data_IF_675923951958
#
_entry.id   IF_675923951958
#
_cell.length_a   1.000
_cell.length_b   1.000
_cell.length_c   1.000
_cell.angle_alpha   90.00
_cell.angle_beta   90.00
_cell.angle_gamma   90.00
#
_symmetry.space_group_name_H-M   'P 1'
#
loop_
_entity.id
_entity.type
_entity.pdbx_description
1 polymer ?
#
# COMPACT_ATOMS: atom_id res chain seq x y z
N UNK A 1 -49.92 -0.24 51.06
CA UNK A 1 -49.78 -0.69 49.33
C UNK A 1 -48.38 -0.28 49.48
N UNK A 2 -46.81 -1.22 49.68
CA UNK A 2 -45.95 -0.46 49.52
C UNK A 2 -45.37 -0.35 47.82
N UNK A 3 -45.36 0.17 47.11
CA UNK A 3 -44.15 0.07 45.80
C UNK A 3 -42.83 0.04 46.10
N UNK A 4 -42.16 -0.93 45.99
CA UNK A 4 -41.02 -1.21 45.57
C UNK A 4 -40.58 -0.74 44.05
N UNK A 5 -40.22 0.89 43.73
CA UNK A 5 -38.79 0.81 42.88
C UNK A 5 -38.16 0.35 42.75
N UNK A 6 -37.76 -0.88 42.10
CA UNK A 6 -36.41 -1.61 41.69
C UNK A 6 -35.81 -0.59 40.45
N UNK A 7 -34.75 -0.31 41.09
CA UNK A 7 -33.69 0.73 40.23
C UNK A 7 -32.73 -0.26 39.52
N UNK A 8 -32.62 -0.31 38.12
CA UNK A 8 -32.13 -1.22 37.10
C UNK A 8 -30.69 -0.14 37.04
N UNK A 9 -29.53 -0.29 37.79
CA UNK A 9 -28.50 0.03 37.57
C UNK A 9 -27.89 -0.80 36.46
N UNK A 10 -27.93 -0.29 35.32
CA UNK A 10 -27.09 -0.36 33.82
C UNK A 10 -25.90 -0.18 33.86
N UNK A 11 -25.30 -1.19 34.31
CA UNK A 11 -23.63 -0.94 34.47
C UNK A 11 -22.90 -1.00 32.51
N UNK A 12 -22.55 0.23 32.14
CA UNK A 12 -22.07 -0.34 30.85
C UNK A 12 -20.51 -0.26 30.79
N UNK A 13 -20.70 -1.87 30.76
CA UNK A 13 -18.97 -1.92 30.97
C UNK A 13 -18.80 -1.14 29.48
N UNK A 14 -17.75 -0.54 29.33
CA UNK A 14 -16.95 -0.04 28.44
C UNK A 14 -15.70 -1.19 28.52
N UNK A 15 -15.85 -1.90 27.74
CA UNK A 15 -14.72 -2.70 26.88
C UNK A 15 -13.99 -2.06 25.91
N UNK A 16 -12.95 -1.26 27.31
CA UNK A 16 -11.63 -0.87 26.40
C UNK A 16 -11.43 -2.27 25.11
N UNK A 17 -11.57 -2.22 24.17
CA UNK A 17 -11.11 -2.91 23.30
C UNK A 17 -9.12 -2.54 23.57
N UNK A 18 -8.38 -3.06 23.92
CA UNK A 18 -7.20 -2.81 23.89
C UNK A 18 -6.39 -3.48 22.88
N UNK A 19 -6.00 -2.57 21.98
CA UNK A 19 -5.59 -2.96 21.07
C UNK A 19 -4.17 -4.21 20.83
N UNK A 20 -5.11 -5.67 21.08
CA UNK A 20 -3.76 -6.26 20.60
C UNK A 20 -2.59 -6.08 19.72
N UNK A 21 -1.47 -6.72 20.70
CA UNK A 21 -0.19 -6.39 19.31
C UNK A 21 -0.09 -7.66 18.56
N UNK A 22 0.27 -7.62 17.34
CA UNK A 22 0.58 -8.91 16.85
C UNK A 22 2.36 -9.14 16.62
N UNK A 23 2.74 -10.23 16.22
CA UNK A 23 3.79 -10.87 16.38
C UNK A 23 4.18 -11.78 15.03
N UNK A 24 5.29 -11.93 14.85
CA UNK A 24 5.71 -12.42 13.50
C UNK A 24 6.18 -14.02 14.40
N UNK A 25 5.44 -14.66 13.50
CA UNK A 25 5.89 -16.35 14.13
C UNK A 25 6.22 -17.08 12.99
N UNK A 26 6.36 -16.66 12.01
CA UNK A 26 7.21 -17.24 10.76
C UNK A 26 7.56 -16.47 9.70
N UNK A 27 8.67 -16.38 9.20
CA UNK A 27 9.35 -15.48 7.72
C UNK A 27 9.11 -16.53 6.68
N UNK A 28 8.82 -16.71 5.72
CA UNK A 28 9.09 -17.68 4.35
C UNK A 28 9.92 -16.84 3.88
N UNK A 29 11.45 -18.13 3.37
CA UNK A 29 12.03 -17.25 2.32
C UNK A 29 11.44 -16.55 1.09
N UNK A 30 12.20 -15.75 0.30
CA UNK A 30 11.54 -15.21 -1.14
C UNK A 30 11.74 -16.04 -2.29
N UNK A 31 11.03 -16.42 -2.98
CA UNK A 31 10.60 -16.64 -4.32
C UNK A 31 10.46 -16.02 -5.81
N UNK A 32 10.49 -16.36 -6.53
CA UNK A 32 10.59 -16.00 -7.85
C UNK A 32 9.87 -17.41 -9.34
N UNK A 33 9.15 -16.79 -9.37
CA UNK A 33 7.93 -17.67 -10.69
C UNK A 33 8.59 -17.12 -12.14
N UNK A 34 9.54 -17.20 -12.77
CA UNK A 34 9.59 -16.78 -14.02
C UNK A 34 8.97 -17.26 -15.14
N UNK A 35 8.98 -18.55 -14.78
CA UNK A 35 7.80 -19.32 -15.49
C UNK A 35 6.29 -19.60 -16.04
N UNK A 36 6.01 -18.56 -14.89
CA UNK A 36 3.98 -18.20 -14.63
C UNK A 36 4.06 -16.49 -14.70
N UNK A 37 4.87 -16.03 -14.09
CA UNK A 37 4.92 -14.35 -13.90
C UNK A 37 6.34 -14.02 -15.05
N UNK A 38 5.41 -13.17 -15.90
CA UNK A 38 6.48 -12.31 -16.78
C UNK A 38 7.30 -11.33 -15.79
N UNK A 39 8.15 -10.26 -16.30
CA UNK A 39 8.77 -9.35 -15.57
C UNK A 39 7.69 -8.22 -15.84
N UNK A 40 7.71 -7.21 -14.98
CA UNK A 40 6.26 -6.53 -14.76
C UNK A 40 6.58 -5.32 -14.13
N UNK A 41 7.61 -5.31 -13.70
CA UNK A 41 7.84 -3.84 -12.70
C UNK A 41 6.47 -3.88 -11.94
N UNK A 42 6.14 -4.56 -11.15
CA UNK A 42 5.06 -4.92 -10.15
C UNK A 42 4.93 -4.20 -8.64
N UNK A 43 4.69 -3.14 -8.89
CA UNK A 43 4.64 -2.32 -7.40
C UNK A 43 3.53 -2.48 -6.08
N UNK A 44 2.09 -2.64 -6.60
CA UNK A 44 1.02 -2.63 -5.84
C UNK A 44 0.48 -4.03 -5.67
N UNK A 45 -0.31 -4.40 -4.46
CA UNK A 45 -1.05 -5.44 -4.60
C UNK A 45 -2.46 -5.88 -3.77
N UNK A 46 -3.68 -6.11 -4.13
CA UNK A 46 -5.00 -6.22 -3.66
C UNK A 46 -5.38 -7.25 -3.55
N UNK A 47 -5.36 -8.10 -2.34
CA UNK A 47 -6.62 -9.32 -2.45
C UNK A 47 -7.94 -8.86 -3.20
N UNK A 48 -8.39 -9.79 -4.17
CA UNK A 48 -9.62 -9.63 -5.10
C UNK A 48 -10.96 -10.70 -3.35
N UNK A 49 -10.60 -11.94 -4.48
CA UNK A 49 -11.39 -13.07 -3.55
C UNK A 49 -10.57 -13.99 -3.59
N UNK A 50 -11.12 -15.51 -3.32
CA UNK A 50 -9.84 -16.08 -3.28
C UNK A 50 -8.82 -16.58 -3.21
N UNK A 51 -7.70 -17.18 -4.31
CA UNK A 51 -6.40 -16.98 -4.37
C UNK A 51 -6.06 -15.83 -5.09
N UNK A 52 -7.04 -15.03 -5.74
CA UNK A 52 -7.13 -13.73 -7.24
C UNK A 52 -7.15 -12.64 -5.96
N UNK A 53 -5.65 -11.63 -6.95
CA UNK A 53 -5.34 -10.31 -6.42
C UNK A 53 -4.78 -9.93 -7.29
N UNK A 54 -5.17 -8.50 -7.18
CA UNK A 54 -4.65 -7.36 -8.47
C UNK A 54 -3.65 -6.91 -8.06
N UNK A 55 -2.98 -6.56 -9.14
CA UNK A 55 -1.32 -6.64 -9.05
C UNK A 55 -1.28 -5.19 -10.12
N UNK A 56 -1.10 -4.26 -9.53
CA UNK A 56 -0.51 -2.43 -10.40
C UNK A 56 1.21 -2.87 -10.71
N UNK A 57 1.07 -2.07 -11.78
CA UNK A 57 2.46 -2.33 -12.76
C UNK A 57 2.74 -0.51 -12.65
N UNK A 58 4.07 -0.13 -12.19
CA UNK A 58 4.45 1.53 -12.79
C UNK A 58 4.76 1.72 -13.71
N UNK A 59 5.33 0.93 -14.51
CA UNK A 59 5.58 0.91 -16.32
C UNK A 59 4.34 0.55 -17.22
N UNK A 60 2.96 0.02 -16.95
CA UNK A 60 2.19 -0.32 -17.69
C UNK A 60 0.65 1.03 -18.08
N UNK A 61 0.63 1.29 -18.99
CA UNK A 61 -0.22 1.75 -19.80
C UNK A 61 -1.54 1.10 -20.30
N UNK A 62 -1.94 0.29 -20.91
CA UNK A 62 -2.44 -0.55 -21.33
C UNK A 62 -3.21 -1.58 -20.09
N UNK A 63 -2.45 -2.22 -18.93
CA UNK A 63 -3.45 -2.49 -17.94
C UNK A 63 -3.50 -1.68 -16.96
N UNK A 64 -4.88 -1.62 -16.49
CA UNK A 64 -5.16 -1.24 -15.37
C UNK A 64 -4.46 -1.42 -13.89
N UNK A 65 -4.32 -3.00 -13.93
CA UNK A 65 -3.86 -4.35 -12.96
C UNK A 65 -3.90 -5.25 -13.67
N UNK A 66 -2.97 -6.62 -13.22
CA UNK A 66 -2.83 -7.61 -13.52
C UNK A 66 -3.80 -8.33 -12.56
N UNK A 67 -4.18 -9.81 -13.15
CA UNK A 67 -4.68 -10.75 -11.77
C UNK A 67 -3.51 -11.81 -12.11
N UNK A 68 -3.70 -12.19 -10.71
CA UNK A 68 -2.18 -12.85 -10.17
C UNK A 68 -3.30 -13.94 -8.91
N UNK A 69 -3.04 -15.52 -9.62
CA UNK A 69 -3.43 -16.32 -8.97
C UNK A 69 -2.14 -16.33 -7.48
N UNK A 70 -2.39 -16.41 -6.88
CA UNK A 70 -1.24 -16.36 -5.22
C UNK A 70 -1.94 -17.85 -4.46
N UNK A 71 -0.84 -18.74 -4.72
CA UNK A 71 -1.63 -20.09 -3.54
C UNK A 71 -0.34 -20.41 -2.52
N UNK A 72 -0.57 -20.35 -1.15
CA UNK A 72 0.01 -20.38 -0.11
C UNK A 72 -0.15 -21.88 0.70
N UNK A 73 1.03 -22.72 1.34
CA UNK A 73 0.59 -23.71 1.98
C UNK A 73 -0.18 -23.06 2.88
N UNK A 74 -1.44 -23.62 3.16
CA UNK A 74 -2.46 -23.58 4.71
C UNK A 74 -2.27 -24.06 5.98
N UNK A 75 -0.83 -24.14 6.02
CA UNK A 75 0.19 -24.86 7.36
C UNK A 75 0.92 -24.09 7.62
N UNK A 76 1.94 -23.57 6.39
CA UNK A 76 3.16 -22.65 6.57
C UNK A 76 2.95 -21.37 6.47
N UNK A 77 2.17 -21.25 5.39
CA UNK A 77 1.90 -19.54 4.63
C UNK A 77 2.92 -19.84 3.80
N UNK A 78 3.91 -20.95 3.46
CA UNK A 78 4.94 -20.64 1.79
C UNK A 78 3.96 -20.71 0.66
N UNK A 79 4.46 -19.57 0.34
CA UNK A 79 4.57 -19.77 -1.26
C UNK A 79 4.15 -21.07 -2.22
N UNK A 80 3.47 -21.33 -2.38
CA UNK A 80 3.55 -22.75 -3.69
C UNK A 80 3.71 -22.27 -5.07
N UNK A 81 2.53 -21.45 -5.38
CA UNK A 81 2.18 -21.01 -6.49
C UNK A 81 1.93 -19.62 -6.96
N UNK A 82 2.96 -18.80 -7.54
CA UNK A 82 2.02 -17.61 -8.27
C UNK A 82 1.99 -17.67 -9.44
N UNK A 83 1.30 -17.30 -10.28
CA UNK A 83 0.86 -16.89 -11.44
C UNK A 83 0.13 -15.81 -12.02
N UNK A 84 0.49 -15.41 -13.06
CA UNK A 84 -0.15 -14.22 -13.80
C UNK A 84 -1.18 -14.34 -14.92
N UNK A 85 -2.48 -14.10 -14.31
CA UNK A 85 -3.82 -14.62 -15.23
C UNK A 85 -4.10 -13.81 -16.00
N UNK A 86 -2.72 -12.50 -16.50
CA UNK A 86 -3.12 -11.55 -17.57
C UNK A 86 -3.83 -10.29 -16.89
N UNK A 87 -4.27 -9.53 -17.93
CA UNK A 87 -4.92 -7.74 -17.45
C UNK A 87 -6.21 -7.57 -19.09
N UNK A 88 -6.95 -7.13 -17.98
CA UNK A 88 -8.31 -6.18 -19.04
C UNK A 88 -7.95 -5.23 -19.50
N UNK A 89 -7.81 -4.78 -20.95
CA UNK A 89 -7.19 -3.85 -21.63
C UNK A 89 -8.58 -2.44 -20.41
N UNK A 90 -7.58 -1.11 -20.81
CA UNK A 90 -8.21 0.11 -20.26
C UNK A 90 -9.21 0.70 -21.52
N UNK A 91 -8.65 0.49 -22.90
CA UNK A 91 -9.44 1.03 -23.53
C UNK A 91 -10.60 0.59 -24.29
N UNK A 92 -10.52 -0.78 -24.54
CA UNK A 92 -11.95 -1.65 -24.82
C UNK A 92 -12.02 -2.53 -23.63
N UNK A 93 -12.15 -2.80 -22.82
CA UNK A 93 -12.20 -4.11 -22.07
C UNK A 93 -11.39 -5.20 -22.37
N UNK A 94 -10.35 -5.39 -23.73
CA UNK A 94 -10.25 -6.89 -24.02
C UNK A 94 -9.64 -7.66 -22.43
N UNK A 95 -9.42 -8.65 -22.55
CA UNK A 95 -8.62 -9.65 -21.68
C UNK A 95 -7.40 -9.69 -22.31
N UNK A 96 -6.14 -9.76 -22.20
CA UNK A 96 -4.57 -10.15 -22.77
C UNK A 96 -4.13 -11.20 -21.39
N UNK A 97 -3.45 -12.21 -21.92
CA UNK A 97 -2.66 -12.87 -21.03
C UNK A 97 -1.20 -12.09 -20.26
N UNK A 98 -1.08 -11.18 -20.57
CA UNK A 98 -0.29 -10.45 -19.36
C UNK A 98 1.23 -11.04 -20.25
N UNK A 99 1.15 -12.00 -20.87
CA UNK A 99 2.47 -12.59 -21.27
C UNK A 99 3.78 -12.25 -21.65
N UNK A 100 3.52 -11.04 -22.87
CA UNK A 100 4.26 -10.09 -23.96
C UNK A 100 4.47 -8.79 -23.63
N UNK A 101 3.99 -8.58 -22.29
CA UNK A 101 3.67 -6.84 -22.08
C UNK A 101 5.41 -6.61 -21.52
N UNK A 102 5.21 -5.54 -22.37
CA UNK A 102 7.09 -5.06 -22.34
C UNK A 102 6.42 -3.37 -21.99
N UNK A 103 6.19 -2.52 -21.12
CA UNK A 103 5.26 -1.23 -21.38
C UNK A 103 7.05 -0.73 -21.12
N UNK A 104 6.71 0.56 -22.47
CA UNK A 104 7.83 1.02 -22.45
C UNK A 104 7.20 2.80 -22.16
N UNK A 105 5.60 2.77 -22.09
CA UNK A 105 5.40 4.30 -21.77
C UNK A 105 5.03 4.91 -20.94
N UNK A 106 5.19 6.25 -20.90
CA UNK A 106 5.27 7.06 -19.76
C UNK A 106 3.60 7.32 -19.52
N UNK A 107 3.12 7.01 -18.29
CA UNK A 107 1.97 7.37 -18.49
C UNK A 107 1.27 7.46 -16.51
N UNK A 108 0.72 6.49 -16.12
CA UNK A 108 0.26 6.51 -14.88
C UNK A 108 0.49 6.05 -14.01
N UNK A 109 2.48 5.23 -14.04
CA UNK A 109 2.99 5.06 -13.13
C UNK A 109 2.29 4.48 -11.57
N UNK A 110 1.72 3.68 -11.84
CA UNK A 110 0.98 2.69 -10.95
C UNK A 110 1.39 2.62 -9.80
N UNK A 111 1.81 3.08 -8.28
CA UNK A 111 2.21 2.73 -7.51
C UNK A 111 1.43 1.22 -6.56
N UNK A 112 0.38 1.87 -5.83
CA UNK A 112 -0.68 1.30 -4.48
C UNK A 112 -1.75 0.99 -5.57
N UNK A 113 -2.57 -0.21 -4.52
CA UNK A 113 -3.61 -0.65 -5.36
C UNK A 113 -4.71 -1.32 -3.83
N UNK A 114 -5.50 -0.75 -3.76
CA UNK A 114 -6.53 -1.37 -2.44
C UNK A 114 -7.98 -1.62 -3.13
N UNK A 115 -8.78 -2.75 -3.05
CA UNK A 115 -10.39 -2.73 -2.95
C UNK A 115 -10.86 -2.29 -1.94
N UNK A 116 -12.13 -1.47 -1.99
CA UNK A 116 -12.71 -0.47 -1.44
C UNK A 116 -13.77 -1.49 -1.06
N UNK A 117 -14.43 -1.84 -1.89
CA UNK A 117 -16.00 -2.38 -2.06
C UNK A 117 -15.65 -4.02 -3.27
N UNK A 118 -16.72 -4.50 -3.05
CA UNK A 118 -16.58 -5.54 -4.01
C UNK A 118 -16.81 -5.04 -5.82
N UNK A 119 -16.90 -4.06 -5.58
CA UNK A 119 -16.86 -3.32 -7.31
C UNK A 119 -16.28 -2.50 -7.55
N UNK A 120 -15.53 -1.91 -6.14
CA UNK A 120 -14.24 -0.43 -6.92
C UNK A 120 -13.47 -0.51 -6.04
N UNK A 121 -11.84 -0.16 -6.52
CA UNK A 121 -10.54 -0.88 -6.10
C UNK A 121 -10.58 1.32 -6.24
N UNK A 122 -9.14 1.52 -5.59
CA UNK A 122 -8.35 2.66 -5.36
C UNK A 122 -7.37 2.53 -5.65
N UNK A 123 -6.46 3.44 -6.59
CA UNK A 123 -5.31 3.01 -7.01
C UNK A 123 -4.26 4.38 -7.17
N UNK A 124 -3.37 4.63 -6.43
CA UNK A 124 -2.26 5.73 -6.35
C UNK A 124 -1.42 5.50 -8.11
N UNK A 125 -1.34 6.85 -8.53
CA UNK A 125 -0.56 7.29 -9.85
C UNK A 125 0.20 8.23 -9.58
N UNK A 126 1.93 8.02 -9.47
CA UNK A 126 3.03 9.07 -8.96
C UNK A 126 3.28 9.98 -10.08
N UNK A 127 2.80 9.38 -11.82
CA UNK A 127 3.11 10.30 -12.72
C UNK A 127 1.58 11.72 -12.64
N UNK A 128 1.05 11.00 -11.67
CA UNK A 128 -0.07 12.04 -11.85
C UNK A 128 -1.02 13.34 -10.39
N UNK A 129 0.05 12.35 -9.85
CA UNK A 129 0.27 13.22 -7.95
C UNK A 129 -1.44 12.17 -7.25
N UNK A 130 -1.90 11.57 -7.78
CA UNK A 130 -3.64 10.99 -7.52
C UNK A 130 -3.89 10.04 -6.79
N UNK A 131 -4.81 9.83 -6.07
CA UNK A 131 -5.33 8.44 -6.20
C UNK A 131 -6.82 8.61 -6.71
N UNK A 132 -6.76 7.56 -7.44
CA UNK A 132 -8.14 7.20 -8.15
C UNK A 132 -9.14 5.96 -7.85
N UNK A 133 -10.69 6.21 -7.66
CA UNK A 133 -11.49 4.97 -7.36
C UNK A 133 -11.71 4.44 -9.18
N UNK A 134 -11.50 3.28 -9.09
CA UNK A 134 -11.51 2.47 -10.66
C UNK A 134 -12.92 1.59 -10.36
N UNK A 135 -13.31 1.19 -10.93
CA UNK A 135 -14.19 -0.50 -11.11
C UNK A 135 -13.19 -1.86 -10.92
N UNK A 136 -13.73 -2.82 -10.73
CA UNK A 136 -13.26 -3.91 -10.60
C UNK A 136 -13.42 -4.37 -11.84
N UNK A 137 -12.60 -4.86 -12.95
CA UNK A 137 -12.35 -5.18 -13.73
C UNK A 137 -12.87 -6.85 -14.12
N UNK A 138 -13.80 -7.39 -15.31
CA UNK A 138 -13.84 -8.71 -15.18
C UNK A 138 -12.58 -9.23 -15.67
N UNK A 139 -12.84 -10.41 -14.68
CA UNK A 139 -11.45 -11.55 -15.33
C UNK A 139 -11.80 -12.76 -16.58
N UNK A 140 -12.85 -12.52 -16.89
CA UNK A 140 -13.14 -13.23 -18.10
C UNK A 140 -13.22 -12.54 -19.22
N UNK A 141 -13.21 -13.21 -20.72
CA UNK A 141 -13.91 -11.62 -22.10
C UNK A 141 -15.62 -12.36 -21.95
N UNK A 142 -16.26 -13.00 -21.34
CA UNK A 142 -17.81 -13.05 -21.49
C UNK A 142 -18.25 -11.96 -20.52
N UNK A 143 -17.67 -11.30 -19.48
CA UNK A 143 -17.70 -10.29 -18.85
C UNK A 143 -18.45 -9.51 -19.63
N UNK A 144 -19.79 -8.40 -19.11
CA UNK A 144 -19.98 -6.83 -19.83
C UNK A 144 -19.07 -6.18 -19.62
N UNK A 145 -18.77 -5.47 -20.77
CA UNK A 145 -17.97 -3.98 -20.43
C UNK A 145 -18.69 -3.45 -20.14
N UNK A 146 -17.13 -2.85 -18.89
CA UNK A 146 -17.36 -1.79 -17.83
C UNK A 146 -16.83 -0.52 -18.66
N UNK A 147 -17.78 0.35 -18.57
CA UNK A 147 -18.09 1.68 -18.87
C UNK A 147 -17.12 2.74 -17.57
N UNK A 148 -15.99 2.92 -18.62
CA UNK A 148 -14.91 4.30 -17.66
C UNK A 148 -15.63 5.16 -17.14
N UNK A 149 -16.56 6.12 -17.75
CA UNK A 149 -17.06 7.02 -17.86
C UNK A 149 -18.30 7.61 -16.46
N UNK A 150 -18.18 6.74 -15.13
CA UNK A 150 -18.66 6.71 -13.75
C UNK A 150 -17.93 8.21 -13.04
N UNK A 151 -18.34 9.10 -12.50
CA UNK A 151 -17.90 10.02 -11.84
C UNK A 151 -17.46 8.94 -10.70
N UNK A 152 -16.18 8.71 -10.51
CA UNK A 152 -15.89 8.24 -9.37
C UNK A 152 -14.78 8.84 -8.22
N UNK A 153 -14.54 8.54 -7.25
CA UNK A 153 -13.87 9.52 -6.50
C UNK A 153 -12.60 9.59 -7.25
N UNK A 154 -11.85 11.00 -7.00
CA UNK A 154 -10.46 11.28 -7.18
C UNK A 154 -9.89 12.03 -5.63
N UNK A 155 -8.42 12.21 -5.74
CA UNK A 155 -8.03 12.93 -4.88
C UNK A 155 -6.80 13.07 -5.74
N UNK A 156 -6.79 14.70 -5.96
CA UNK A 156 -4.96 15.29 -6.18
C UNK A 156 -4.51 15.57 -5.74
N UNK A 157 -2.74 15.64 -5.16
CA UNK A 157 -2.43 16.77 -4.52
C UNK A 157 -0.99 17.69 -5.81
N UNK A 158 -0.84 18.78 -5.16
CA UNK A 158 -0.12 19.22 -6.28
C UNK A 158 1.20 18.85 -6.11
N UNK A 159 1.84 18.52 -7.61
CA UNK A 159 2.92 17.57 -7.95
C UNK A 159 4.61 18.93 -6.95
N UNK A 160 4.30 19.93 -6.73
CA UNK A 160 5.20 20.39 -6.60
C UNK A 160 5.21 20.50 -4.60
N UNK A 161 4.77 19.59 -3.84
CA UNK A 161 4.48 19.30 -2.46
C UNK A 161 5.11 18.30 -2.40
N UNK A 162 5.96 17.28 -3.33
CA UNK A 162 6.47 16.43 -3.92
C UNK A 162 7.78 16.40 -4.19
N UNK A 163 9.29 15.24 -3.68
CA UNK A 163 10.14 15.81 -4.31
C UNK A 163 9.80 14.92 -5.64
N UNK A 164 10.50 15.16 -6.95
CA UNK A 164 10.89 13.99 -8.12
C UNK A 164 11.12 12.65 -7.35
N UNK A 165 10.57 11.47 -7.96
CA UNK A 165 10.23 9.87 -7.90
C UNK A 165 9.82 9.81 -6.57
N UNK A 166 9.19 10.62 -5.83
CA UNK A 166 8.93 10.63 -3.94
C UNK A 166 7.13 10.88 -3.41
N UNK A 167 5.94 10.29 -4.31
CA UNK A 167 4.60 10.62 -4.33
C UNK A 167 4.34 9.49 -3.35
N UNK A 168 2.84 8.87 -3.93
CA UNK A 168 1.87 7.79 -3.05
C UNK A 168 2.50 6.64 -3.43
N UNK A 169 2.88 6.06 -2.82
CA UNK A 169 3.05 4.45 -3.30
C UNK A 169 2.55 3.49 -2.25
N UNK A 170 1.60 3.79 -1.40
CA UNK A 170 1.20 2.89 -0.50
C UNK A 170 -0.44 3.39 -0.20
N UNK A 171 -1.12 2.66 0.22
CA UNK A 171 -2.63 2.92 0.76
C UNK A 171 -3.15 1.17 1.13
N UNK A 172 -4.12 1.59 2.52
CA UNK A 172 -4.39 0.55 3.45
C UNK A 172 -5.85 1.21 3.11
N UNK A 173 -6.90 0.34 3.29
CA UNK A 173 -8.37 0.00 3.15
C UNK A 173 -8.84 -0.65 4.69
N UNK A 174 -9.56 -0.08 6.09
CA UNK A 174 -10.02 -0.80 6.53
C UNK A 174 -11.38 -0.44 6.30
N UNK A 175 -11.72 -1.78 6.51
CA UNK A 175 -13.21 -2.30 5.33
C UNK A 175 -13.70 -2.14 6.71
N UNK A 176 -13.96 -1.88 7.84
CA UNK A 176 -14.65 -1.91 8.73
C UNK A 176 -15.11 -0.78 9.38
N UNK A 177 -14.49 0.02 9.66
CA UNK A 177 -14.02 1.57 10.05
C UNK A 177 -14.48 2.29 8.16
N UNK A 178 -14.58 1.94 7.48
CA UNK A 178 -14.71 2.54 6.00
C UNK A 178 -13.26 4.21 6.09
N UNK A 179 -12.42 3.88 6.54
CA UNK A 179 -10.90 4.49 6.49
C UNK A 179 -10.28 4.11 5.23
N UNK A 180 -9.99 5.16 3.96
CA UNK A 180 -8.69 5.02 3.41
C UNK A 180 -7.20 5.89 3.99
N UNK A 181 -6.17 4.90 3.74
CA UNK A 181 -5.47 5.47 4.34
C UNK A 181 -4.53 5.33 3.13
N UNK A 182 -3.54 6.74 3.39
CA UNK A 182 -2.10 6.86 2.51
C UNK A 182 -0.99 7.95 2.81
N UNK A 183 0.42 7.08 2.92
CA UNK A 183 1.53 8.41 3.18
C UNK A 183 2.00 8.64 1.82
N UNK A 184 3.13 9.74 2.07
CA UNK A 184 3.65 10.02 0.90
C UNK A 184 5.08 8.92 1.04
N UNK A 185 5.86 8.60 -0.08
CA UNK A 185 6.94 8.08 0.27
C UNK A 185 8.14 8.41 1.20
N UNK A 186 8.24 9.54 1.04
CA UNK A 186 9.39 10.51 1.31
C UNK A 186 8.66 11.99 2.27
N UNK A 187 9.80 12.66 2.75
CA UNK A 187 9.20 13.73 3.07
C UNK A 187 9.30 14.75 2.30
N UNK A 188 7.54 15.65 2.08
CA UNK A 188 7.36 16.57 1.60
C UNK A 188 7.68 17.79 1.82
N UNK A 189 8.03 18.41 0.49
CA UNK A 189 8.87 19.43 0.00
C UNK A 189 8.58 20.88 1.44
N UNK A 190 7.54 20.98 1.74
CA UNK A 190 7.36 21.94 3.27
C UNK A 190 7.82 21.34 4.17
N UNK A 191 8.30 20.01 4.73
CA UNK A 191 8.22 18.97 5.68
C UNK A 191 9.79 18.88 5.96
N UNK A 192 10.70 19.10 4.83
CA UNK A 192 11.91 19.32 4.90
C UNK A 192 12.67 18.42 3.81
N UNK A 193 13.96 18.31 3.56
CA UNK A 193 14.49 17.18 2.84
C UNK A 193 14.32 15.74 3.15
N UNK A 194 14.71 15.35 1.57
CA UNK A 194 14.18 13.57 2.15
C UNK A 194 16.03 13.06 2.65
N UNK A 195 15.68 11.98 3.35
CA UNK A 195 16.79 11.33 4.18
C UNK A 195 17.82 10.81 3.45
N UNK A 196 18.64 11.06 3.99
CA UNK A 196 20.00 9.98 2.46
C UNK A 196 21.38 9.90 3.69
N UNK A 197 22.34 9.09 3.09
CA UNK A 197 23.66 8.75 3.71
C UNK A 197 23.98 9.67 4.78
N UNK A 198 24.27 10.51 3.68
CA UNK A 198 25.01 12.37 3.71
C UNK A 198 24.47 12.75 5.06
N UNK A 199 23.19 13.03 4.80
CA UNK A 199 22.14 14.26 5.72
C UNK A 199 22.17 13.46 7.30
N UNK A 200 22.33 11.84 7.00
CA UNK A 200 21.19 11.15 8.74
C UNK A 200 20.35 11.66 8.68
N UNK A 201 19.50 12.06 7.79
CA UNK A 201 17.99 12.69 8.58
C UNK A 201 16.89 11.58 8.99
N UNK A 202 16.09 11.80 9.52
CA UNK A 202 15.06 10.65 9.26
C UNK A 202 13.92 11.19 8.69
N UNK A 203 13.30 11.14 7.79
CA UNK A 203 12.05 10.91 6.99
C UNK A 203 10.79 11.31 7.83
N UNK A 204 10.07 12.16 7.84
CA UNK A 204 9.31 13.19 8.71
C UNK A 204 8.03 13.26 7.81
N UNK A 205 7.19 12.21 7.93
CA UNK A 205 5.92 11.81 6.80
C UNK A 205 4.51 12.21 7.36
N UNK A 206 3.41 12.13 6.50
CA UNK A 206 2.16 12.82 7.19
C UNK A 206 1.24 11.12 6.60
N UNK A 207 1.19 10.64 7.57
CA UNK A 207 0.23 9.69 7.40
C UNK A 207 -1.71 10.26 7.35
N UNK A 208 -1.84 9.58 5.91
CA UNK A 208 -3.31 10.38 5.89
C UNK A 208 -4.47 9.24 5.89
N UNK A 209 -5.54 10.29 6.58
CA UNK A 209 -6.69 9.03 6.34
C UNK A 209 -8.11 9.41 5.69
N UNK A 210 -8.55 9.19 5.09
CA UNK A 210 -9.90 9.95 4.35
C UNK A 210 -10.67 8.77 5.11
N UNK A 211 -12.40 9.15 5.56
CA UNK A 211 -13.63 8.59 5.63
C UNK A 211 -13.93 8.70 4.18
N UNK A 212 -13.83 7.52 4.39
CA UNK A 212 -14.65 6.72 2.86
C UNK A 212 -15.55 6.61 3.19
N UNK A 213 -16.24 6.73 4.29
CA UNK A 213 -17.88 6.00 4.39
C UNK A 213 -18.67 7.54 4.31
N UNK A 214 -17.81 8.67 4.64
CA UNK A 214 -18.48 10.17 4.69
C UNK A 214 -18.44 10.34 2.98
N UNK A 215 -17.33 9.81 2.70
CA UNK A 215 -16.93 10.51 1.42
C UNK A 215 -18.28 9.55 0.28
N UNK A 216 -18.36 8.39 0.55
CA UNK A 216 -19.55 7.54 -0.34
C UNK A 216 -21.10 8.25 -0.30
N UNK A 217 -20.98 8.82 1.25
CA UNK A 217 -22.22 9.31 1.38
C UNK A 217 -23.03 10.50 1.04
N UNK A 218 -21.81 11.61 1.24
CA UNK A 218 -22.00 12.55 0.20
C UNK A 218 -21.76 12.52 -1.18
N UNK A 219 -21.18 11.92 -1.80
CA UNK A 219 -21.63 11.39 -3.35
C UNK A 219 -22.99 10.85 -3.59
N UNK A 220 -23.71 10.08 -3.17
CA UNK A 220 -24.56 9.79 -3.21
C UNK A 220 -25.79 10.94 -2.88
N UNK A 221 -25.97 11.69 -1.87
CA UNK A 221 -26.58 12.80 -2.09
C UNK A 221 -26.59 13.71 -3.23
N UNK A 222 -25.30 14.21 -3.65
CA UNK A 222 -24.50 14.97 -4.33
C UNK A 222 -25.15 14.20 -6.21
N UNK A 223 -25.09 13.09 -6.30
CA UNK A 223 -25.83 12.47 -7.41
C UNK A 223 -27.42 12.47 -7.93
N UNK A 224 -27.72 12.60 -6.82
CA UNK A 224 -29.86 12.80 -6.44
C UNK A 224 -29.56 14.08 -6.55
N UNK A 225 -29.25 15.11 -6.63
CA UNK A 225 -29.18 16.71 -6.87
C UNK A 225 -28.65 17.01 -8.11
N UNK A 226 -28.23 16.31 -9.14
CA UNK A 226 -27.92 16.77 -10.50
C UNK A 226 -26.83 17.59 -10.64
N UNK A 227 -26.18 18.07 -9.52
CA UNK A 227 -25.16 19.02 -9.72
C UNK A 227 -23.60 18.46 -10.42
N UNK A 228 -23.34 19.00 -11.75
CA UNK A 228 -22.08 18.47 -12.52
C UNK A 228 -21.04 19.23 -11.95
N UNK A 229 -19.70 18.55 -10.63
CA UNK A 229 -19.02 18.81 -10.17
C UNK A 229 -17.56 19.14 -11.06
N UNK A 230 -17.13 19.89 -11.04
CA UNK A 230 -15.76 19.93 -11.53
C UNK A 230 -14.58 19.07 -10.88
N UNK A 231 -13.39 18.69 -11.61
CA UNK A 231 -12.36 18.08 -10.84
C UNK A 231 -11.84 19.15 -9.69
N UNK A 232 -12.11 19.70 -9.65
CA UNK A 232 -11.31 20.54 -8.68
C UNK A 232 -12.14 20.79 -7.64
N UNK A 233 -13.50 20.73 -7.75
CA UNK A 233 -14.14 20.68 -6.57
C UNK A 233 -14.16 19.50 -5.82
N UNK A 234 -13.65 18.14 -6.45
CA UNK A 234 -13.96 17.02 -5.90
C UNK A 234 -12.87 17.21 -5.18
N UNK A 235 -11.95 17.12 -5.78
CA UNK A 235 -9.99 17.53 -5.08
C UNK A 235 -10.45 18.33 -3.61
N UNK A 236 -10.94 19.02 -3.74
CA UNK A 236 -11.42 20.31 -2.89
C UNK A 236 -12.38 19.45 -1.32
N UNK A 237 -12.52 18.75 -2.01
CA UNK A 237 -14.22 18.35 -1.12
C UNK A 237 -13.75 17.34 -0.65
N UNK A 238 -12.57 16.33 -1.11
CA UNK A 238 -12.31 14.77 -0.57
C UNK A 238 -11.54 15.89 1.08
N UNK A 239 -11.03 16.88 0.77
CA UNK A 239 -9.67 16.80 1.43
C UNK A 239 -10.97 17.58 3.14
N UNK A 240 -11.67 17.89 2.69
CA UNK A 240 -12.94 17.93 4.15
C UNK A 240 -12.93 16.50 5.01
N UNK A 241 -12.24 15.60 4.49
CA UNK A 241 -12.73 14.00 4.90
C UNK A 241 -11.37 13.96 5.45
N UNK A 242 -10.43 14.40 5.36
CA UNK A 242 -9.01 13.90 5.47
C UNK A 242 -8.77 14.36 7.01
N UNK A 243 -7.80 13.67 7.63
CA UNK A 243 -7.49 13.40 8.91
C UNK A 243 -5.94 13.03 8.82
N UNK A 244 -5.22 13.78 9.46
CA UNK A 244 -3.28 13.51 9.30
C UNK A 244 -2.88 12.98 10.40
N UNK A 245 -1.63 12.07 10.78
CA UNK A 245 -0.89 11.67 11.71
C UNK A 245 0.50 12.04 11.80
N UNK A 246 1.10 12.49 12.44
CA UNK A 246 2.79 12.47 12.47
C UNK A 246 3.28 10.89 12.28
N UNK A 247 4.41 10.38 11.36
CA UNK A 247 5.16 9.59 11.01
C UNK A 247 6.36 10.15 11.20
N UNK A 248 7.18 8.96 11.79
CA UNK A 248 8.94 9.45 11.93
C UNK A 248 9.44 7.97 11.07
N UNK A 249 10.41 7.93 10.11
CA UNK A 249 11.20 6.58 9.92
C UNK A 249 12.32 6.90 10.86
N UNK A 250 12.82 5.60 10.51
CA UNK A 250 14.34 5.52 10.99
C UNK A 250 15.07 6.42 10.12
N UNK A 251 16.76 6.80 10.55
CA UNK A 251 17.50 6.97 10.11
C UNK A 251 17.85 6.07 8.87
N UNK A 252 19.01 6.55 7.71
CA UNK A 252 19.92 5.79 6.95
C UNK A 252 20.15 4.68 8.00
N UNK A 253 20.68 3.42 7.43
CA UNK A 253 21.33 2.49 8.32
C UNK A 253 22.60 2.80 7.46
N UNK A 254 23.42 2.92 6.68
CA UNK A 254 24.50 3.72 6.07
C UNK A 254 24.98 5.08 5.96
N UNK A 255 26.16 5.48 6.28
CA UNK A 255 26.83 6.93 5.75
C UNK A 255 27.49 6.42 4.48
N UNK A 256 27.53 5.60 3.64
CA UNK A 256 27.90 5.15 2.52
C UNK A 256 27.79 5.88 1.35
N UNK A 257 28.33 6.56 0.52
CA UNK A 257 27.84 7.42 -0.32
C UNK A 257 27.27 6.28 -1.50
N UNK A 258 26.16 6.49 -2.44
CA UNK A 258 24.84 5.70 -2.97
C UNK A 258 25.14 6.67 -4.41
N UNK A 259 25.20 5.68 -5.33
CA UNK A 259 24.92 6.27 -6.96
C UNK A 259 23.15 6.34 -6.93
N UNK A 260 22.38 5.80 -6.50
CA UNK A 260 21.46 5.99 -6.60
C UNK A 260 20.88 5.34 -4.75
N UNK A 261 20.12 6.08 -4.18
CA UNK A 261 19.89 5.94 -2.91
C UNK A 261 18.11 6.49 -2.61
N UNK A 262 17.28 4.97 -1.88
CA UNK A 262 15.98 5.56 -2.01
C UNK A 262 15.70 4.97 -0.39
N UNK A 263 15.23 5.78 0.29
CA UNK A 263 14.53 5.28 1.41
C UNK A 263 13.23 6.08 2.14
N UNK A 264 12.01 5.31 2.31
CA UNK A 264 10.88 5.68 1.76
C UNK A 264 9.82 4.60 2.69
N UNK A 265 8.57 5.06 2.90
CA UNK A 265 7.39 3.96 3.09
C UNK A 265 6.70 3.36 1.26
N UNK A 266 6.74 1.86 1.47
CA UNK A 266 6.76 1.50 0.49
C UNK A 266 5.17 1.18 0.25
N UNK A 267 4.85 0.48 1.25
CA UNK A 267 3.79 0.25 1.32
C UNK A 267 2.87 0.03 3.05
N UNK A 268 1.36 0.88 2.63
CA UNK A 268 0.50 -0.18 3.80
C UNK A 268 -0.05 -1.13 3.96
N UNK A 269 -0.64 -1.89 4.87
CA UNK A 269 -1.74 -2.20 4.82
C UNK A 269 -2.64 -2.69 6.30
N UNK A 270 -4.47 -1.90 6.03
CA UNK A 270 -4.75 -2.33 7.53
C UNK A 270 -5.31 -3.97 8.18
N UNK A 271 -5.04 -3.78 9.17
CA UNK A 271 -4.92 -4.77 10.10
C UNK A 271 -6.16 -4.69 11.08
N UNK A 272 -6.82 -5.79 11.48
CA UNK A 272 -7.88 -5.71 12.38
C UNK A 272 -7.70 -4.27 13.25
N UNK A 273 -8.65 -3.72 13.75
CA UNK A 273 -9.14 -2.78 14.89
C UNK A 273 -8.48 -1.24 14.87
N UNK A 274 -8.16 -0.81 13.25
CA UNK A 274 -7.68 -0.02 12.89
C UNK A 274 -5.99 0.39 13.39
N UNK A 275 -5.30 -0.62 13.09
CA UNK A 275 -4.08 -1.05 12.79
C UNK A 275 -3.47 -1.09 11.93
N UNK A 276 -2.33 -0.53 12.02
CA UNK A 276 -1.58 -0.78 9.92
C UNK A 276 -0.30 -1.20 10.36
N UNK A 277 0.17 -2.39 9.11
CA UNK A 277 1.63 -2.19 9.18
C UNK A 277 2.20 -1.29 8.37
N UNK A 278 3.20 -1.06 8.32
CA UNK A 278 3.93 -0.14 7.73
C UNK A 278 5.12 -1.00 6.95
N UNK A 279 4.92 -1.02 5.63
CA UNK A 279 6.47 -1.30 4.84
C UNK A 279 7.44 0.07 4.68
N UNK A 280 8.55 0.04 5.73
CA UNK A 280 9.86 0.67 5.31
C UNK A 280 10.90 0.42 4.39
N UNK A 281 11.15 0.81 3.72
CA UNK A 281 12.23 0.44 2.36
C UNK A 281 13.67 1.42 2.74
N UNK A 282 15.03 0.72 2.32
CA UNK A 282 15.65 1.27 2.23
C UNK A 282 16.89 0.92 0.82
N UNK A 283 16.48 1.19 0.16
CA UNK A 283 17.79 0.64 -1.24
C UNK A 283 18.53 1.46 -1.50
N UNK A 284 20.18 1.28 -1.71
CA UNK A 284 21.40 1.52 -1.38
C UNK A 284 22.11 0.38 -2.85
N UNK A 285 22.08 1.65 -3.59
CA UNK A 285 22.61 1.16 -4.97
C UNK A 285 24.07 1.51 -5.38
N UNK A 286 25.44 0.97 -4.77
CA UNK A 286 26.84 2.23 -5.61
C UNK A 286 26.86 1.75 -6.89
N UNK A 287 27.74 2.64 -7.16
CA UNK A 287 28.32 2.81 -8.68
C UNK A 287 28.68 1.30 -9.07
N UNK A 288 29.65 0.67 -8.87
CA UNK A 288 29.92 -0.60 -9.40
C UNK A 288 28.69 -2.01 -9.19
N UNK A 289 27.32 -1.41 -8.38
CA UNK A 289 26.35 -2.55 -8.07
C UNK A 289 26.77 -3.69 -6.94
N UNK A 290 27.72 -4.10 -6.99
CA UNK A 290 28.04 -5.12 -6.21
C UNK A 290 27.86 -4.49 -4.72
N UNK A 291 27.54 -5.31 -3.63
CA UNK A 291 27.49 -4.34 -2.08
C UNK A 291 25.70 -3.66 -2.13
N UNK A 292 25.22 -3.70 -2.87
CA UNK A 292 23.99 -3.42 -3.52
C UNK A 292 22.85 -3.92 -2.66
N UNK A 293 21.87 -3.17 -1.98
CA UNK A 293 20.85 -3.59 -0.47
C UNK A 293 19.94 -3.22 -0.33
N UNK A 294 18.71 -3.54 -0.61
CA UNK A 294 17.23 -3.29 -0.04
C UNK A 294 17.05 -3.89 1.56
N UNK A 295 17.05 -3.13 2.57
CA UNK A 295 16.37 -3.40 3.44
C UNK A 295 15.52 -3.09 3.96
N UNK A 296 14.38 -3.97 4.61
CA UNK A 296 12.84 -3.67 4.78
C UNK A 296 12.72 -3.74 6.29
N UNK A 297 11.27 -2.61 6.56
CA UNK A 297 11.73 -3.17 8.43
C UNK A 297 9.80 -3.18 7.82
N UNK A 298 9.01 -3.62 8.54
CA UNK A 298 8.01 -3.79 8.86
C UNK A 298 7.35 -3.60 10.08
N UNK A 299 6.90 -2.72 10.51
CA UNK A 299 6.11 -1.91 11.72
C UNK A 299 4.57 -2.01 12.11
N UNK A 300 4.43 -2.42 12.97
CA UNK A 300 3.07 -2.11 13.65
C UNK A 300 2.67 -0.91 14.16
N UNK A 301 1.53 -0.24 13.50
CA UNK A 301 0.92 1.09 14.14
C UNK A 301 -0.49 0.96 14.59
N UNK A 302 -0.66 2.18 15.50
CA UNK A 302 -2.14 2.50 15.84
C UNK A 302 -2.39 3.38 15.39
N UNK A 303 -2.39 4.24 15.16
CA UNK A 303 -3.19 6.06 14.42
C UNK A 303 -4.25 6.14 15.21
N UNK A 304 -5.24 5.36 15.19
CA UNK A 304 -6.24 5.63 15.82
C UNK A 304 -6.49 6.00 17.58
N UNK A 305 -5.25 5.58 17.93
CA UNK A 305 -4.70 5.85 19.61
C UNK A 305 -4.27 6.62 19.82
N UNK A 306 -3.51 7.85 18.35
CA UNK A 306 -2.60 8.70 18.56
C UNK A 306 -3.48 10.00 18.14
N UNK A 307 -2.44 10.72 18.51
CA UNK A 307 -2.79 12.48 18.14
C UNK A 307 -2.79 12.75 16.87
N UNK A 308 -4.08 13.74 16.37
CA UNK A 308 -3.96 13.68 15.25
C UNK A 308 -3.10 15.17 14.84
N UNK A 309 -2.33 15.23 13.29
CA UNK A 309 -1.54 15.61 13.55
C UNK A 309 -2.13 16.89 12.04
N UNK A 310 -1.90 18.18 12.49
CA UNK A 310 -2.60 19.11 11.31
C UNK A 310 -2.00 19.14 9.80
N UNK A 311 -2.68 18.91 8.72
CA UNK A 311 -2.33 18.68 7.71
C UNK A 311 -1.50 20.35 7.27
N UNK A 312 -1.63 21.34 7.72
CA UNK A 312 -1.23 22.60 8.14
C UNK A 312 0.35 22.69 9.03
N UNK A 313 -0.07 22.40 9.45
CA UNK A 313 0.99 21.83 11.09
C UNK A 313 2.56 22.10 10.27
N UNK A 314 4.05 22.62 11.31
CA UNK A 314 5.06 22.56 10.96
C UNK A 314 5.39 21.02 11.80
N UNK A 315 6.27 20.52 11.61
CA UNK A 315 7.08 19.77 12.17
C UNK A 315 7.71 20.21 13.12
N UNK A 316 7.74 19.76 14.32
CA UNK A 316 8.62 20.48 15.88
C UNK A 316 9.14 18.98 16.24
N UNK A 317 10.37 19.67 17.81
CA UNK A 317 10.63 18.88 18.62
C UNK A 317 9.36 18.56 19.61
N UNK A 318 8.52 19.13 19.47
CA UNK A 318 7.20 18.66 19.92
C UNK A 318 5.99 17.60 19.41
N UNK A 319 6.32 17.54 18.21
CA UNK A 319 5.59 17.02 16.94
C UNK A 319 5.09 15.13 17.77
N UNK A 320 3.66 14.85 18.02
CA UNK A 320 3.50 13.57 18.81
C UNK A 320 3.73 12.57 17.81
N UNK A 321 4.70 12.28 17.10
CA UNK A 321 4.47 11.34 16.30
C UNK A 321 4.32 9.89 16.38
N UNK A 322 3.64 9.09 15.68
CA UNK A 322 2.93 7.74 16.15
C UNK A 322 4.46 6.75 16.40
N UNK A 323 3.77 6.41 17.28
CA UNK A 323 4.63 5.09 17.94
C UNK A 323 4.30 3.84 17.28
N UNK A 324 5.66 3.17 17.04
CA UNK A 324 5.88 2.09 16.02
C UNK A 324 6.18 0.74 16.97
N UNK A 325 5.52 0.07 16.05
CA UNK A 325 6.66 -1.41 16.66
C UNK A 325 6.81 -2.56 15.66
N UNK A 326 8.23 -2.44 15.65
CA UNK A 326 9.50 -3.34 14.88
C UNK A 326 8.83 -4.98 15.03
N UNK A 327 8.27 -5.56 13.60
CA UNK A 327 7.72 -6.70 13.56
C UNK A 327 8.79 -7.60 13.08
N UNK A 328 9.25 -7.03 12.15
CA UNK A 328 10.46 -7.49 11.56
C UNK A 328 11.01 -6.92 10.97
N UNK A 329 12.68 -7.40 10.59
CA UNK A 329 13.36 -6.83 9.79
C UNK A 329 14.27 -7.44 8.70
N UNK A 330 14.48 -7.44 7.58
CA UNK A 330 15.13 -8.29 6.47
C UNK A 330 16.04 -7.55 5.75
N UNK A 331 17.03 -8.41 5.07
CA UNK A 331 17.83 -7.46 4.29
C UNK A 331 18.07 -8.54 3.17
N UNK A 332 17.97 -7.57 1.69
CA UNK A 332 18.27 -8.71 0.50
C UNK A 332 19.35 -7.73 -0.34
N UNK A 333 19.97 -8.46 -1.18
CA UNK A 333 21.30 -7.60 -1.73
C UNK A 333 21.77 -8.45 -3.10
N UNK A 334 22.61 -7.82 -3.65
CA UNK A 334 23.51 -8.46 -4.70
C UNK A 334 25.15 -8.20 -4.20
N UNK A 335 25.67 -9.54 -4.41
CA UNK A 335 27.06 -9.78 -4.27
C UNK A 335 27.85 -10.85 -5.45
N UNK A 336 29.05 -10.62 -5.21
CA UNK A 336 29.24 -12.11 -6.30
C UNK A 336 28.67 -13.08 -6.01
N UNK A 337 28.36 -13.53 -4.89
CA UNK A 337 27.78 -15.15 -4.97
C UNK A 337 26.40 -14.94 -4.71
N UNK A 338 25.82 -14.11 -4.29
CA UNK A 338 24.24 -13.62 -3.93
C UNK A 338 23.44 -12.43 -5.12
N UNK A 339 22.49 -13.01 -5.61
CA UNK A 339 21.79 -12.60 -6.41
C UNK A 339 19.95 -12.30 -5.56
N UNK A 340 20.18 -11.81 -4.88
CA UNK A 340 18.94 -11.85 -3.83
C UNK A 340 18.28 -10.70 -3.69
N UNK A 341 18.73 -9.63 -4.41
CA UNK A 341 17.49 -8.24 -4.19
C UNK A 341 16.85 -7.77 -4.52
N UNK A 342 16.03 -7.31 -3.54
CA UNK A 342 14.21 -6.86 -4.12
C UNK A 342 14.08 -6.14 -3.35
N UNK A 343 12.68 -5.20 -4.20
CA UNK A 343 12.64 -3.68 -3.59
C UNK A 343 11.39 -3.83 -3.22
N UNK A 344 11.00 -4.73 -2.00
CA UNK A 344 9.48 -4.51 -2.20
C UNK A 344 8.95 -3.36 -1.64
N UNK A 345 7.76 -3.44 -2.69
CA UNK A 345 6.82 -2.40 -2.78
C UNK A 345 5.18 -2.68 -2.45
N UNK A 346 5.39 -3.74 -2.71
CA UNK A 346 3.61 -4.00 -2.79
C UNK A 346 3.47 -5.04 -1.27
N UNK A 347 2.30 -5.21 -1.13
CA UNK A 347 1.88 -5.52 0.49
C UNK A 347 0.72 -5.66 0.77
N UNK A 348 0.19 -6.98 1.13
CA UNK A 348 -1.06 -6.84 1.06
C UNK A 348 -1.71 -8.27 2.29
N UNK A 349 -3.18 -8.14 2.69
CA UNK A 349 -3.01 -9.33 3.41
C UNK A 349 -3.58 -10.74 2.40
N UNK A 350 -2.75 -11.79 3.10
CA UNK A 350 -3.36 -12.68 2.60
C UNK A 350 -4.22 -13.80 3.31
N UNK A 351 -4.29 -15.18 2.65
CA UNK A 351 -4.99 -15.87 3.66
C UNK A 351 -4.78 -16.02 5.12
N UNK A 352 -6.07 -16.60 6.08
CA UNK A 352 -5.47 -17.33 7.22
C UNK A 352 -5.08 -18.78 7.35
N UNK A 353 -4.27 -19.05 8.16
CA UNK A 353 -3.81 -20.02 8.00
C UNK A 353 -4.71 -21.21 9.10
N UNK A 354 -4.64 -22.48 8.88
CA UNK A 354 -5.53 -23.05 9.53
C UNK A 354 -5.59 -23.26 11.31
N UNK A 355 -4.32 -22.55 11.59
CA UNK A 355 -3.83 -22.15 13.03
C UNK A 355 -4.79 -20.77 13.46
N UNK A 356 -5.15 -20.05 12.59
CA UNK A 356 -5.84 -19.15 12.64
C UNK A 356 -5.03 -17.35 12.53
N UNK A 357 -3.78 -18.29 12.06
CA UNK A 357 -2.05 -17.15 11.94
C UNK A 357 -2.78 -16.24 10.61
N UNK A 358 -2.21 -15.31 10.18
CA UNK A 358 -2.86 -14.31 9.40
C UNK A 358 -1.40 -14.57 8.46
N UNK A 359 -1.80 -14.83 7.00
CA UNK A 359 -0.58 -14.33 5.80
C UNK A 359 -0.32 -12.80 5.84
N UNK A 360 1.23 -12.61 5.57
CA UNK A 360 1.12 -11.09 4.40
C UNK A 360 1.75 -11.75 3.76
N UNK A 361 1.33 -10.79 3.01
CA UNK A 361 2.25 -11.35 1.26
C UNK A 361 2.70 -9.97 0.52
N UNK A 362 3.70 -10.26 0.07
CA UNK A 362 4.96 -9.29 -0.12
C UNK A 362 5.70 -9.37 -1.64
N UNK A 363 5.54 -8.14 -2.72
CA UNK A 363 5.89 -8.58 -3.64
C UNK A 363 7.37 -7.72 -3.92
N UNK A 364 8.01 -7.57 -4.92
CA UNK A 364 9.14 -6.80 -5.19
C UNK A 364 9.07 -6.02 -6.91
N UNK A 365 9.53 -4.80 -7.25
CA UNK A 365 9.47 -4.66 -8.13
C UNK A 365 10.84 -4.95 -8.69
N UNK A 366 10.85 -5.73 -10.07
CA UNK A 366 11.72 -6.24 -10.94
C UNK A 366 12.84 -5.14 -11.09
N UNK A 367 12.58 -3.35 -11.66
CA UNK A 367 13.53 -2.97 -11.84
C UNK A 367 14.11 -3.11 -13.17
N UNK A 368 12.97 -3.57 -14.63
CA UNK A 368 13.16 -3.82 -15.65
C UNK A 368 13.87 -5.26 -15.68
N UNK A 369 13.80 -6.04 -14.32
CA UNK A 369 15.26 -7.48 -14.28
C UNK A 369 16.40 -6.62 -14.91
N UNK A 370 16.64 -5.45 -14.96
CA UNK A 370 18.33 -4.99 -14.96
C UNK A 370 18.98 -6.31 -15.32
N UNK A 371 19.30 -6.20 -16.22
CA UNK A 371 20.31 -7.13 -17.15
C UNK A 371 20.04 -8.39 -16.50
N UNK A 372 18.97 -9.17 -16.43
CA UNK A 372 18.35 -10.56 -15.68
C UNK A 372 19.38 -10.68 -14.79
N UNK A 373 19.31 -9.80 -13.86
CA UNK A 373 20.05 -10.09 -12.25
C UNK A 373 18.86 -9.98 -11.18
N UNK A 374 17.74 -8.69 -11.60
CA UNK A 374 16.62 -8.72 -10.72
C UNK A 374 15.52 -9.26 -11.00
N UNK A 375 14.72 -9.52 -10.79
CA UNK A 375 13.35 -10.53 -10.60
C UNK A 375 12.54 -9.91 -9.49
N UNK A 376 10.98 -10.46 -9.97
CA UNK A 376 9.94 -10.20 -9.49
C UNK A 376 9.94 -11.22 -8.30
N UNK A 377 10.11 -11.03 -7.26
CA UNK A 377 10.30 -11.71 -5.74
C UNK A 377 9.22 -11.33 -4.96
N UNK A 378 8.18 -12.51 -4.71
CA UNK A 378 7.47 -12.53 -3.80
C UNK A 378 7.70 -13.50 -2.57
N UNK A 379 7.41 -12.77 -1.14
CA UNK A 379 7.56 -13.27 0.19
C UNK A 379 6.39 -13.16 0.98
N UNK A 380 6.57 -14.52 2.15
CA UNK A 380 5.51 -14.29 2.78
C UNK A 380 5.49 -13.81 4.05
N UNK A 381 5.10 -13.07 5.13
CA UNK A 381 5.18 -13.25 6.71
C UNK A 381 4.24 -13.83 7.33
N UNK A 382 3.99 -14.65 8.15
CA UNK A 382 3.18 -14.82 8.67
C UNK A 382 3.05 -14.20 10.88
N UNK A 383 1.98 -13.50 10.96
CA UNK A 383 1.75 -12.82 11.80
C UNK A 383 0.23 -13.79 12.54
N UNK A 384 0.52 -13.60 14.04
CA UNK A 384 -0.85 -13.69 14.88
C UNK A 384 -0.85 -12.18 15.99
N UNK A 385 -2.09 -12.44 16.60
CA UNK A 385 -2.12 -11.58 17.42
C UNK A 385 -1.84 -12.83 18.74
N UNK A 386 -1.00 -11.52 19.67
CA UNK A 386 -0.64 -11.70 21.18
C UNK A 386 -1.71 -12.17 21.72
#
# INVERSE_FOLDING_TARGET
MLRCNILSIFLAFNLLAVAQDWKVVRENPQKAFPKTVAAGNYSGIAHLHDDIYAVVSDKSDSALYFNFRIQVNPKTGELEQVENLGFTERTDGTLNDGKFWQGQEKGFDHEAIVKVSDSTLVITSEGYCRLKEYPVLPTSANAPKISYQQNLWESRWPSSDFYPNYNFESLAFDSVRQYLWTISESTLRKDGQPATPQNGLANQLRLMRYDWGKIKENRNKENNGKEDCSEQESSKKASRYMTAYAYQMDQPSTHKKADIYVMGVSELCALPHGQLLVLEREAFIPKIKIGAFCKCKLYQINPLNSEEFSLKGKFSSDTPFLKKRLLAEWKTGLSLSKRSFANYEGMCLGPKLEDGSQVVILLSDSQDQYAGVLKDWFKTIVIRKE
#
